data_IF_587223896729
#
_entry.id   IF_587223896729
#
_cell.length_a   1.000
_cell.length_b   1.000
_cell.length_c   1.000
_cell.angle_alpha   90.00
_cell.angle_beta   90.00
_cell.angle_gamma   90.00
#
_symmetry.space_group_name_H-M   'P 1'
#
loop_
_entity.id
_entity.type
_entity.pdbx_description
1 polymer ?
#
# COMPACT_ATOMS: atom_id res chain seq x y z
N UNK A 1 -14.34 -1.81 37.55
CA UNK A 1 -14.98 -2.70 36.32
C UNK A 1 -15.07 -1.72 35.52
N UNK A 2 -16.05 -0.26 35.58
CA UNK A 2 -16.14 0.78 34.62
C UNK A 2 -14.88 1.16 33.72
N UNK A 3 -13.86 1.35 35.06
CA UNK A 3 -12.48 1.61 33.87
C UNK A 3 -11.85 0.69 32.85
N UNK A 4 -12.28 -0.21 33.30
CA UNK A 4 -11.54 -1.43 32.85
C UNK A 4 -12.39 -1.49 31.27
N UNK A 5 -13.64 -1.79 30.88
CA UNK A 5 -14.61 -1.76 30.24
C UNK A 5 -14.34 -0.68 29.31
N UNK A 6 -14.23 0.44 29.57
CA UNK A 6 -13.62 1.92 28.61
C UNK A 6 -12.18 1.73 28.43
N UNK A 7 -11.30 1.00 28.44
CA UNK A 7 -10.06 0.63 28.00
C UNK A 7 -9.96 -0.17 27.00
N UNK A 8 -10.54 -1.23 27.27
CA UNK A 8 -10.95 -2.69 26.58
C UNK A 8 -11.80 -1.89 25.16
N UNK A 9 -12.58 -1.08 25.27
CA UNK A 9 -13.35 -0.76 24.52
C UNK A 9 -12.90 0.48 23.04
N UNK A 10 -11.66 1.32 23.79
CA UNK A 10 -10.88 2.34 23.07
C UNK A 10 -10.15 1.32 22.45
N UNK A 11 -9.54 0.09 22.96
CA UNK A 11 -8.56 -0.80 22.39
C UNK A 11 -8.88 -1.50 21.56
N UNK A 12 -10.38 -2.07 21.88
CA UNK A 12 -11.15 -2.35 20.66
C UNK A 12 -11.52 -1.75 19.28
N UNK A 13 -11.88 -1.03 19.06
CA UNK A 13 -11.74 0.43 18.52
C UNK A 13 -10.73 1.04 17.44
N UNK A 14 -9.83 0.73 18.45
CA UNK A 14 -8.48 0.70 18.16
C UNK A 14 -7.57 -0.29 16.66
N UNK A 15 -8.22 -1.12 17.34
CA UNK A 15 -7.59 -2.50 16.52
C UNK A 15 -8.41 -2.32 15.31
N UNK A 16 -9.66 -2.41 15.38
CA UNK A 16 -10.89 -2.21 14.05
C UNK A 16 -10.32 -1.11 13.06
N UNK A 17 -10.09 0.27 13.43
CA UNK A 17 -9.71 1.17 12.51
C UNK A 17 -8.52 0.90 12.49
N UNK A 18 -6.98 0.20 12.77
CA UNK A 18 -6.32 0.01 12.07
C UNK A 18 -6.23 -1.45 11.32
N UNK A 19 -6.55 -2.18 11.34
CA UNK A 19 -6.97 -3.86 10.69
C UNK A 19 -7.30 -2.53 9.20
N UNK A 20 -8.70 -1.81 9.53
CA UNK A 20 -9.23 -1.39 8.28
C UNK A 20 -8.15 -0.37 7.45
N UNK A 21 -7.03 0.29 8.17
CA UNK A 21 -6.38 1.04 7.59
C UNK A 21 -5.29 0.56 6.85
N UNK A 22 -4.94 -1.27 7.46
CA UNK A 22 -3.92 -2.00 6.41
C UNK A 22 -4.81 -2.67 5.84
N UNK A 23 -5.94 -3.10 5.27
CA UNK A 23 -7.17 -3.20 4.18
C UNK A 23 -7.04 -2.62 2.88
N UNK A 24 -7.52 -1.30 3.79
CA UNK A 24 -7.38 -0.30 2.87
C UNK A 24 -6.02 0.08 1.87
N UNK A 25 -5.12 -0.34 2.98
CA UNK A 25 -3.74 -0.30 2.35
C UNK A 25 -2.97 -1.19 1.47
N UNK A 26 -3.27 -2.46 1.55
CA UNK A 26 -3.58 -3.18 0.94
C UNK A 26 -3.99 -3.48 -0.48
N UNK A 27 -5.30 -3.05 -0.30
CA UNK A 27 -6.63 -2.93 -1.61
C UNK A 27 -6.20 -1.99 -2.51
N UNK A 28 -6.07 -0.84 -1.83
CA UNK A 28 -6.35 1.01 -2.43
C UNK A 28 -5.41 1.24 -3.30
N UNK A 29 -3.84 0.43 -3.49
CA UNK A 29 -2.96 0.60 -4.35
C UNK A 29 -3.07 1.71 -4.85
N UNK A 30 -2.19 2.47 -3.69
CA UNK A 30 -0.97 3.64 -3.86
C UNK A 30 -2.04 5.15 -4.09
N UNK A 31 -2.83 5.45 -4.98
CA UNK A 31 -3.68 6.72 -5.24
C UNK A 31 -4.35 7.39 -3.52
N UNK A 32 -5.09 6.47 -2.95
CA UNK A 32 -5.77 6.66 -1.92
C UNK A 32 -5.08 7.06 -0.22
N UNK A 33 -3.75 6.99 -0.52
CA UNK A 33 -3.00 6.88 0.67
C UNK A 33 -2.92 8.11 2.28
N UNK A 34 -2.46 8.97 0.98
CA UNK A 34 -2.59 10.13 2.24
C UNK A 34 -3.69 11.05 2.46
N UNK A 35 -5.01 11.11 1.33
CA UNK A 35 -6.30 11.27 2.04
C UNK A 35 -6.76 10.54 2.99
N UNK A 36 -6.65 8.78 2.87
CA UNK A 36 -7.08 7.97 4.35
C UNK A 36 -5.95 8.31 5.56
N UNK A 37 -4.86 8.24 5.47
CA UNK A 37 -4.33 8.47 6.42
C UNK A 37 -4.03 9.99 6.98
N UNK A 38 -4.73 10.89 6.16
CA UNK A 38 -5.02 12.27 6.95
C UNK A 38 -6.58 11.79 7.69
N UNK A 39 -7.49 11.14 7.03
CA UNK A 39 -9.03 10.68 7.72
C UNK A 39 -8.44 10.33 8.93
N UNK A 40 -7.67 9.35 9.06
CA UNK A 40 -7.27 8.76 9.62
C UNK A 40 -6.73 9.23 10.68
N UNK A 41 -5.76 10.44 10.84
CA UNK A 41 -5.16 11.35 12.12
C UNK A 41 -6.36 12.06 12.38
N UNK A 42 -7.03 12.61 12.03
CA UNK A 42 -8.44 13.28 12.18
C UNK A 42 -9.53 12.80 13.09
N UNK A 43 -9.70 11.76 12.43
CA UNK A 43 -10.74 10.68 13.34
C UNK A 43 -10.31 10.56 14.82
N UNK A 44 -8.73 9.94 14.59
CA UNK A 44 -8.48 9.39 15.94
C UNK A 44 -7.68 11.21 16.96
N UNK A 45 -7.21 12.16 16.36
CA UNK A 45 -7.57 13.44 16.91
C UNK A 45 -8.58 13.83 17.64
N UNK A 46 -9.61 13.44 17.11
CA UNK A 46 -11.06 14.06 17.42
C UNK A 46 -11.53 13.29 18.49
N UNK A 47 -11.08 11.65 18.61
CA UNK A 47 -11.44 11.04 19.68
C UNK A 47 -10.55 11.53 20.96
N UNK A 48 -9.35 11.56 20.51
CA UNK A 48 -8.79 11.74 22.02
C UNK A 48 -8.82 13.40 22.47
N UNK A 49 -9.22 13.93 21.70
CA UNK A 49 -10.09 15.20 22.40
C UNK A 49 -10.95 14.84 23.20
N UNK A 50 -12.09 14.26 22.25
CA UNK A 50 -13.34 14.19 23.53
C UNK A 50 -12.97 13.01 24.61
N UNK A 51 -11.84 12.51 24.57
CA UNK A 51 -11.36 11.58 25.76
C UNK A 51 -10.69 12.64 26.86
N UNK A 52 -9.79 13.88 26.48
CA UNK A 52 -9.46 14.96 26.68
C UNK A 52 -10.52 15.74 28.15
N UNK A 53 -11.32 15.44 27.27
CA UNK A 53 -12.61 16.40 27.72
C UNK A 53 -13.04 14.64 28.88
N UNK A 54 -12.85 14.00 29.15
CA UNK A 54 -13.64 12.88 29.69
C UNK A 54 -12.86 12.00 30.63
N UNK A 55 -11.33 12.46 30.71
CA UNK A 55 -10.07 11.61 31.17
C UNK A 55 -8.94 12.53 31.71
N UNK A 56 -7.86 12.30 32.52
CA UNK A 56 -6.71 12.67 33.08
C UNK A 56 -5.99 12.49 31.64
N UNK A 57 -5.23 14.08 32.01
CA UNK A 57 -4.36 13.93 30.84
C UNK A 57 -3.29 13.34 30.09
N UNK A 58 -2.62 12.39 31.17
CA UNK A 58 -2.01 11.45 31.34
C UNK A 58 -2.29 10.47 30.13
N UNK A 59 -3.56 9.94 30.76
CA UNK A 59 -4.19 8.55 30.08
C UNK A 59 -4.27 9.25 28.35
N UNK A 60 -5.14 10.32 27.92
CA UNK A 60 -5.41 10.54 26.65
C UNK A 60 -3.90 10.99 25.81
N UNK A 61 -2.55 11.15 26.42
CA UNK A 61 -1.56 11.29 26.23
C UNK A 61 -0.69 10.18 25.94
N UNK A 62 -0.64 9.17 26.37
CA UNK A 62 -0.64 8.01 26.31
C UNK A 62 -1.47 6.81 24.84
N UNK A 63 -2.36 7.14 24.94
CA UNK A 63 -3.20 6.44 23.96
C UNK A 63 -2.83 7.18 22.70
N UNK A 64 -2.44 8.42 22.39
CA UNK A 64 -2.34 9.52 21.59
C UNK A 64 -0.90 8.71 20.72
N UNK A 65 0.25 8.79 21.98
CA UNK A 65 1.73 8.29 21.52
C UNK A 65 1.21 7.06 20.97
N UNK A 66 1.02 5.78 21.38
CA UNK A 66 0.95 4.47 21.59
C UNK A 66 0.29 4.60 19.37
N UNK A 67 -0.92 5.31 19.17
CA UNK A 67 -1.77 6.08 18.16
C UNK A 67 -0.61 6.35 16.96
N UNK A 68 0.37 7.29 17.61
CA UNK A 68 1.19 7.87 16.31
C UNK A 68 2.03 6.75 16.35
N UNK A 69 2.54 6.04 17.11
CA UNK A 69 3.57 4.86 17.11
C UNK A 69 3.03 3.82 16.09
N UNK A 70 2.00 3.50 16.33
CA UNK A 70 1.12 2.42 15.30
C UNK A 70 0.88 2.80 13.56
N UNK A 71 0.72 3.88 13.83
CA UNK A 71 0.47 4.68 12.44
C UNK A 71 1.54 4.96 11.89
N UNK A 72 2.44 5.49 12.39
CA UNK A 72 4.13 5.24 11.80
C UNK A 72 4.62 4.10 11.46
N UNK A 73 4.50 3.08 12.43
CA UNK A 73 4.52 1.49 11.89
C UNK A 73 4.06 1.07 10.80
N UNK A 74 2.83 1.20 10.97
CA UNK A 74 2.20 0.99 9.58
C UNK A 74 2.85 1.47 8.15
N UNK A 75 2.99 2.73 8.38
CA UNK A 75 3.63 3.84 7.49
C UNK A 75 5.01 3.14 6.76
N UNK A 76 5.91 2.98 8.12
CA UNK A 76 7.71 2.88 7.59
C UNK A 76 7.20 1.06 7.25
N UNK A 77 6.16 0.10 7.64
CA UNK A 77 6.72 -1.44 6.85
C UNK A 77 6.32 -1.27 5.68
N UNK A 78 7.60 -1.43 4.86
CA UNK A 78 7.44 -1.81 3.48
C UNK A 78 6.01 -3.03 3.48
N UNK A 79 4.57 -3.26 3.14
CA UNK A 79 4.23 -4.15 3.67
C UNK A 79 3.43 -4.33 2.15
N UNK A 80 4.31 -4.00 1.16
CA UNK A 80 3.68 -4.16 0.03
C UNK A 80 4.67 -3.82 -1.08
N UNK A 81 6.19 -4.82 -1.95
CA UNK A 81 6.67 -5.11 -2.47
C UNK A 81 5.79 -4.60 -3.90
N UNK A 82 4.82 -4.58 -3.83
CA UNK A 82 3.82 -4.51 -4.75
C UNK A 82 3.15 -2.45 -4.98
N UNK A 83 3.73 -2.15 -4.02
CA UNK A 83 2.79 -0.69 -4.36
C UNK A 83 4.19 0.27 -5.04
N UNK A 84 5.63 0.08 -4.54
CA UNK A 84 6.90 0.29 -5.67
C UNK A 84 6.38 0.04 -7.35
N UNK A 85 5.96 -1.25 -7.07
CA UNK A 85 5.79 -2.34 -8.51
C UNK A 85 4.73 -1.66 -9.58
N UNK A 86 3.81 -1.36 -8.75
CA UNK A 86 2.44 0.10 -9.23
C UNK A 86 2.79 1.05 -9.71
N UNK A 87 4.10 1.80 -9.07
CA UNK A 87 4.69 3.51 -9.23
C UNK A 87 5.37 3.14 -10.03
N UNK A 88 6.17 2.08 -10.24
CA UNK A 88 7.06 2.27 -11.27
C UNK A 88 6.55 1.38 -12.83
N UNK A 89 5.65 1.29 -12.64
CA UNK A 89 4.88 0.34 -14.05
C UNK A 89 4.01 2.06 -14.18
N UNK A 90 3.28 2.17 -13.74
CA UNK A 90 2.81 3.90 -13.65
C UNK A 90 3.56 4.60 -14.33
N UNK A 91 4.56 4.83 -14.82
CA UNK A 91 5.41 5.42 -15.46
C UNK A 91 5.77 5.06 -17.05
N UNK A 92 5.40 3.74 -17.04
CA UNK A 92 5.63 3.19 -18.34
C UNK A 92 4.92 3.91 -19.09
N UNK A 93 4.85 4.47 -20.59
CA UNK A 93 4.13 5.25 -21.55
C UNK A 93 4.20 4.30 -22.59
N UNK A 94 2.79 4.71 -23.40
CA UNK A 94 2.94 4.33 -25.05
C UNK A 94 3.96 5.27 -25.35
N UNK A 95 5.07 4.36 -26.52
CA UNK A 95 5.97 4.89 -27.21
C UNK A 95 7.36 5.22 -26.66
N UNK A 96 7.72 4.58 -24.95
CA UNK A 96 8.73 3.84 -24.84
C UNK A 96 9.48 3.16 -25.46
N UNK A 97 10.87 3.12 -25.20
CA UNK A 97 11.66 1.20 -25.83
C UNK A 97 11.92 0.34 -24.88
N UNK A 98 11.88 -0.64 -25.49
CA UNK A 98 12.81 -1.45 -24.47
C UNK A 98 13.44 -0.86 -23.05
N UNK A 99 14.55 -0.19 -23.10
CA UNK A 99 15.61 0.16 -22.46
C UNK A 99 15.17 0.80 -21.51
N UNK A 100 13.90 1.66 -22.07
CA UNK A 100 13.32 2.86 -21.35
C UNK A 100 12.30 1.81 -19.91
N UNK A 101 11.75 0.97 -20.61
CA UNK A 101 11.01 0.58 -19.67
C UNK A 101 12.04 -0.83 -18.93
N UNK A 102 13.32 -1.22 -19.03
CA UNK A 102 14.06 -2.19 -17.95
C UNK A 102 14.34 -1.29 -17.26
N UNK A 103 14.83 0.19 -17.40
CA UNK A 103 15.50 0.68 -16.81
C UNK A 103 14.62 1.93 -15.14
N UNK A 104 13.04 1.81 -16.00
CA UNK A 104 11.78 2.08 -15.05
C UNK A 104 11.84 0.75 -14.06
N UNK A 105 11.63 -0.44 -14.58
CA UNK A 105 11.79 -2.03 -13.94
C UNK A 105 12.69 -2.95 -13.64
N UNK A 106 14.02 -2.14 -13.00
CA UNK A 106 14.86 -2.40 -12.90
C UNK A 106 15.24 -3.46 -11.79
N UNK A 107 14.83 -2.99 -10.60
CA UNK A 107 14.40 -3.87 -9.54
C UNK A 107 13.37 -5.14 -9.35
N UNK A 108 12.96 -5.01 -10.77
CA UNK A 108 11.82 -6.31 -10.93
C UNK A 108 12.43 -7.41 -12.09
N UNK A 109 12.52 -8.94 -11.93
CA UNK A 109 12.78 -9.46 -12.47
C UNK A 109 11.62 -9.76 -13.75
N UNK A 110 12.65 -9.29 -14.85
CA UNK A 110 11.62 -9.98 -15.93
C UNK A 110 11.26 -11.33 -16.13
N UNK A 111 9.94 -11.82 -16.21
CA UNK A 111 9.68 -12.85 -16.80
C UNK A 111 9.62 -13.29 -17.74
N UNK A 112 10.84 -13.51 -18.27
CA UNK A 112 10.72 -13.92 -20.21
C UNK A 112 10.13 -15.40 -20.11
N UNK A 113 8.86 -15.34 -20.41
CA UNK A 113 8.14 -16.13 -21.34
C UNK A 113 8.01 -14.93 -22.57
N UNK A 114 8.90 -15.10 -23.47
CA UNK A 114 8.75 -14.63 -24.56
C UNK A 114 7.66 -15.61 -25.67
N UNK A 115 6.35 -15.72 -25.45
CA UNK A 115 5.51 -16.56 -26.60
C UNK A 115 6.02 -16.09 -27.83
N UNK A 116 6.54 -17.10 -28.75
CA UNK A 116 7.45 -16.80 -29.76
C UNK A 116 6.70 -16.10 -30.55
N UNK A 117 5.48 -15.82 -30.63
CA UNK A 117 4.45 -14.48 -31.48
C UNK A 117 4.33 -13.61 -31.14
N UNK A 118 4.50 -12.99 -29.71
CA UNK A 118 4.10 -11.71 -28.97
C UNK A 118 5.51 -10.88 -28.53
N UNK A 119 5.71 -9.59 -28.71
CA UNK A 119 6.98 -8.80 -28.41
C UNK A 119 6.14 -8.38 -26.87
N UNK A 120 6.36 -9.07 -26.16
CA UNK A 120 5.70 -9.02 -24.96
C UNK A 120 6.86 -9.00 -23.82
N UNK A 121 6.72 -8.30 -22.95
CA UNK A 121 7.76 -8.89 -21.36
C UNK A 121 6.58 -7.97 -20.27
N UNK A 122 6.58 -9.29 -19.33
CA UNK A 122 6.47 -9.70 -18.25
C UNK A 122 7.32 -9.18 -17.22
N UNK A 123 6.44 -8.64 -16.00
CA UNK A 123 7.08 -8.22 -15.16
C UNK A 123 6.67 -8.75 -13.28
N UNK A 124 7.07 -9.00 -12.39
CA UNK A 124 6.23 -9.83 -11.63
C UNK A 124 6.55 -8.99 -10.31
N UNK A 125 5.93 -9.03 -9.34
CA UNK A 125 6.34 -7.80 -8.19
C UNK A 125 7.19 -8.61 -6.84
N UNK A 126 6.96 -9.81 -6.90
CA UNK A 126 7.45 -10.71 -5.90
C UNK A 126 7.91 -12.23 -6.71
N UNK A 127 8.97 -13.08 -5.98
CA UNK A 127 9.73 -14.19 -6.47
C UNK A 127 9.14 -15.11 -5.98
N UNK A 128 8.57 -14.88 -4.33
CA UNK A 128 8.01 -15.66 -4.00
C UNK A 128 6.82 -16.64 -4.70
N UNK A 129 7.04 -17.96 -4.71
CA UNK A 129 6.26 -18.99 -5.52
C UNK A 129 4.86 -19.07 -4.65
N UNK A 130 4.09 -18.31 -3.96
CA UNK A 130 3.30 -18.75 -2.80
C UNK A 130 2.53 -17.26 -2.73
N UNK A 131 1.79 -16.91 -3.40
CA UNK A 131 0.47 -16.03 -3.31
C UNK A 131 0.51 -14.32 -4.23
N UNK A 132 -0.56 -14.18 -4.98
CA UNK A 132 -0.50 -12.48 -5.27
C UNK A 132 0.15 -12.47 -6.48
N UNK A 133 1.00 -12.83 -7.35
CA UNK A 133 2.37 -12.61 -8.56
C UNK A 133 0.67 -11.16 -9.05
N UNK A 134 0.74 -10.53 -8.80
CA UNK A 134 0.74 -9.05 -9.56
C UNK A 134 1.67 -9.39 -11.09
N UNK A 135 1.14 -9.37 -11.81
CA UNK A 135 2.14 -9.17 -13.48
C UNK A 135 1.51 -8.06 -13.97
N UNK A 136 2.80 -7.44 -14.72
CA UNK A 136 2.96 -6.24 -15.47
C UNK A 136 2.84 -6.70 -16.94
N UNK A 137 2.42 -6.58 -18.04
CA UNK A 137 2.33 -6.98 -19.20
C UNK A 137 2.70 -5.78 -20.32
N UNK A 138 3.86 -5.75 -20.93
CA UNK A 138 3.83 -4.63 -21.59
C UNK A 138 4.67 -5.13 -23.08
N UNK A 139 3.52 -5.15 -23.88
CA UNK A 139 3.55 -5.36 -25.41
C UNK A 139 4.33 -4.27 -26.37
N UNK A 140 5.16 -4.69 -27.26
CA UNK A 140 5.66 -3.78 -27.85
C UNK A 140 5.19 -4.11 -29.89
N UNK A 141 5.74 -3.39 -29.84
CA UNK A 141 5.15 -2.57 -31.38
C UNK A 141 6.87 -2.18 -31.99
N UNK A 142 6.91 -2.55 -32.91
CA UNK A 142 8.90 -2.31 -33.57
C UNK A 142 9.25 -1.62 -32.15
N UNK A 143 9.52 -2.37 -31.56
CA UNK A 143 10.40 -2.31 -30.77
C UNK A 143 10.14 -0.83 -29.56
N UNK A 144 8.78 -0.43 -29.93
CA UNK A 144 8.01 0.38 -28.56
C UNK A 144 6.56 0.46 -28.06
N UNK A 145 6.70 0.99 -27.01
CA UNK A 145 5.47 0.18 -26.10
C UNK A 145 4.21 0.61 -26.72
N UNK A 146 3.47 -0.71 -27.13
CA UNK A 146 2.11 -0.41 -27.75
C UNK A 146 1.03 -0.52 -27.03
N UNK A 147 1.13 -1.09 -25.73
CA UNK A 147 0.45 -1.78 -24.99
C UNK A 147 0.49 -1.75 -23.23
N UNK A 148 0.17 -1.67 -22.04
CA UNK A 148 0.55 -1.84 -21.04
C UNK A 148 -1.09 -2.44 -20.57
N UNK A 149 -0.58 -3.64 -19.41
CA UNK A 149 -2.01 -4.32 -18.95
C UNK A 149 -1.58 -4.66 -17.41
N UNK A 150 -2.24 -4.11 -16.07
CA UNK A 150 -1.80 -4.98 -14.85
C UNK A 150 -2.69 -5.86 -14.61
N UNK A 151 -2.26 -6.99 -14.59
CA UNK A 151 -2.87 -8.50 -13.97
C UNK A 151 -3.08 -8.70 -12.45
N UNK A 152 -3.91 -8.27 -11.75
CA UNK A 152 -3.55 -8.60 -10.45
C UNK A 152 -4.23 -10.42 -10.45
N UNK A 153 -3.79 -10.84 -9.23
CA UNK A 153 -4.11 -12.08 -8.89
C UNK A 153 -5.27 -11.89 -7.88
#
# INVERSE_FOLDING_TARGET
MKRVIDVLGTAFVFLMALGFLIFLDVQAAVTLYWPMLLIYILLWLGINILQLAARPWPYAFTMFLIWLAAGTAVYMTDWNSRKPFLRQYQQIKVGMDESEVADIMAHYQPYVHRAAETDALFYRHTDAGWGDADIVVIEFDHGRVAHTQFLPD
#
